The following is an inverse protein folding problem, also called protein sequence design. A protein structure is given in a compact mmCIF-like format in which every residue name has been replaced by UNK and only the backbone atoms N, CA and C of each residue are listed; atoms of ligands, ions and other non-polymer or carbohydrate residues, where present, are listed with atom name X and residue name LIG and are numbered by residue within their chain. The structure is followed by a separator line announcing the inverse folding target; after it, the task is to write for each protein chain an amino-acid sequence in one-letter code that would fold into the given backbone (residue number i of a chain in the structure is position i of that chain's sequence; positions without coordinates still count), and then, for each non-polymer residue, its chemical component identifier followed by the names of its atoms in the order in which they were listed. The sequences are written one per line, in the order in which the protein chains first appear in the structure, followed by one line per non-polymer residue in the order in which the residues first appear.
data_IF_348527209046
#
_entry.id   IF_348527209046
#
_cell.length_a   1.000
_cell.length_b   1.000
_cell.length_c   1.000
_cell.angle_alpha   90.00
_cell.angle_beta   90.00
_cell.angle_gamma   90.00
#
_symmetry.space_group_name_H-M   'P 1'
#
loop_
_entity.id
_entity.type
_entity.pdbx_description
1 polymer ?
#
# COMPACT_ATOMS: atom_id res chain seq x y z
N UNK A 1 -9.35 8.81 -16.24
CA UNK A 1 -8.27 8.01 -15.74
C UNK A 1 -7.55 9.06 -15.19
N UNK A 2 -7.19 8.93 -13.67
CA UNK A 2 -6.80 7.54 -13.14
C UNK A 2 -8.14 7.51 -12.30
N UNK A 3 -8.71 6.42 -12.59
CA UNK A 3 -9.48 5.61 -11.22
C UNK A 3 -8.17 5.57 -9.88
N UNK A 4 -8.73 6.27 -8.84
CA UNK A 4 -7.68 6.09 -7.70
C UNK A 4 -7.62 5.03 -7.14
N UNK A 5 -6.82 3.98 -7.76
CA UNK A 5 -6.71 3.01 -7.19
C UNK A 5 -6.61 2.51 -5.76
N UNK A 6 -8.03 2.29 -5.01
CA UNK A 6 -7.14 2.58 -3.33
C UNK A 6 -6.06 2.09 -3.05
N UNK A 7 -5.13 3.24 -2.95
CA UNK A 7 -3.80 2.59 -2.31
C UNK A 7 -3.88 1.83 -0.62
N UNK A 8 -3.02 1.22 -0.53
CA UNK A 8 -3.24 -0.26 0.25
C UNK A 8 -1.67 -0.02 1.16
N UNK A 9 -2.29 0.14 2.74
CA UNK A 9 -0.77 -0.23 2.74
C UNK A 9 -0.70 -1.75 3.29
N UNK A 10 0.71 -2.46 3.34
CA UNK A 10 1.82 -3.80 3.52
C UNK A 10 1.75 -4.06 4.91
N UNK A 11 1.76 -5.49 4.93
CA UNK A 11 2.41 -5.79 6.30
C UNK A 11 2.76 -7.46 5.95
N UNK A 12 3.79 -7.70 6.55
CA UNK A 12 4.41 -9.11 7.09
C UNK A 12 2.88 -10.15 7.49
N UNK A 13 3.49 -11.47 7.13
CA UNK A 13 2.59 -12.22 7.70
C UNK A 13 3.06 -12.96 8.64
N UNK A 14 4.41 -13.31 8.91
CA UNK A 14 5.01 -13.64 10.10
C UNK A 14 4.11 -12.74 11.38
N UNK A 15 4.26 -13.48 12.58
CA UNK A 15 4.02 -13.01 13.97
C UNK A 15 5.35 -12.72 14.06
N UNK A 16 5.21 -11.11 14.42
CA UNK A 16 6.42 -10.77 15.18
C UNK A 16 6.77 -10.15 16.31
N UNK A 17 7.00 -10.59 16.90
CA UNK A 17 7.25 -9.98 18.53
C UNK A 17 7.69 -9.12 19.13
N UNK A 18 6.78 -7.86 19.22
CA UNK A 18 7.11 -6.48 19.66
C UNK A 18 6.72 -5.37 19.04
N UNK A 19 6.86 -3.99 19.00
CA UNK A 19 6.16 -3.23 18.73
C UNK A 19 6.93 -3.42 16.52
N UNK A 20 5.64 -3.39 15.89
CA UNK A 20 6.16 -3.50 14.16
C UNK A 20 5.91 -2.37 13.89
N UNK A 21 7.17 -1.92 13.71
CA UNK A 21 8.11 -0.66 13.06
C UNK A 21 7.50 -0.52 11.66
N UNK A 22 7.08 0.77 10.87
CA UNK A 22 6.67 0.99 9.31
C UNK A 22 7.67 1.81 9.09
N UNK A 23 7.29 1.51 7.62
CA UNK A 23 8.00 2.56 6.54
C UNK A 23 6.78 3.07 5.58
N UNK A 24 6.93 4.51 5.63
CA UNK A 24 5.88 5.25 4.85
C UNK A 24 6.51 5.91 3.59
N UNK A 25 5.37 5.27 2.73
CA UNK A 25 5.83 5.46 1.24
C UNK A 25 4.77 6.43 1.03
N UNK A 26 5.19 7.86 0.03
CA UNK A 26 4.20 8.56 -0.56
C UNK A 26 3.48 8.06 -1.89
N UNK A 27 2.44 8.91 -2.79
CA UNK A 27 1.62 7.93 -3.28
C UNK A 27 2.76 8.53 -5.11
N UNK A 28 3.50 9.72 -4.87
CA UNK A 28 4.38 9.78 -5.84
C UNK A 28 5.51 8.54 -6.23
N UNK A 29 6.19 8.31 -4.85
CA UNK A 29 7.37 7.12 -5.30
C UNK A 29 6.33 5.79 -5.28
N UNK A 30 5.48 5.14 -5.15
CA UNK A 30 4.12 4.34 -5.78
C UNK A 30 4.27 4.54 -6.93
N UNK A 31 3.73 5.76 -7.56
CA UNK A 31 3.29 5.66 -9.10
C UNK A 31 4.71 5.84 -9.64
N UNK A 32 5.89 6.13 -9.39
CA UNK A 32 7.39 5.86 -10.26
C UNK A 32 7.87 5.25 -10.12
N UNK A 33 7.29 3.75 -8.95
CA UNK A 33 7.79 2.39 -8.84
C UNK A 33 7.13 1.62 -10.35
N UNK A 34 5.28 2.20 -10.30
CA UNK A 34 4.52 1.51 -10.97
C UNK A 34 5.13 1.72 -12.26
N UNK A 35 5.38 2.78 -12.98
CA UNK A 35 5.84 3.34 -14.51
C UNK A 35 7.16 2.58 -14.17
N UNK A 36 8.14 2.70 -13.71
CA UNK A 36 9.43 2.32 -14.22
C UNK A 36 9.38 0.64 -13.60
N UNK A 37 9.09 0.14 -12.23
CA UNK A 37 9.21 -1.15 -12.16
C UNK A 37 8.48 -2.25 -12.86
N UNK A 38 7.05 -1.89 -12.73
CA UNK A 38 6.44 -2.47 -13.07
C UNK A 38 5.84 -2.56 -14.95
N UNK A 39 5.98 -1.53 -14.80
CA UNK A 39 5.64 -1.10 -16.52
C UNK A 39 6.47 -0.86 -17.67
N UNK A 40 7.85 -1.19 -16.92
CA UNK A 40 8.93 -0.80 -17.77
C UNK A 40 9.20 0.58 -18.62
N UNK A 41 8.93 1.47 -18.29
CA UNK A 41 8.90 2.76 -18.51
C UNK A 41 10.59 3.33 -17.93
N UNK A 42 11.15 3.95 -19.04
CA UNK A 42 12.33 4.48 -19.08
C UNK A 42 11.92 5.69 -18.38
N UNK A 43 13.23 6.17 -17.14
CA UNK A 43 13.25 7.41 -16.24
C UNK A 43 12.82 8.34 -16.66
N UNK A 44 13.06 8.87 -17.84
CA UNK A 44 12.62 10.03 -18.77
C UNK A 44 11.52 9.93 -18.86
N UNK A 45 11.20 9.05 -19.94
CA UNK A 45 9.54 9.01 -20.05
C UNK A 45 8.68 8.86 -18.87
N UNK A 46 8.97 8.18 -17.69
CA UNK A 46 8.13 8.35 -16.54
C UNK A 46 8.60 9.96 -15.62
N UNK A 47 9.60 10.70 -16.00
CA UNK A 47 9.34 12.18 -15.56
C UNK A 47 8.74 12.89 -16.25
N UNK A 48 8.61 12.68 -17.89
CA UNK A 48 7.78 13.70 -18.58
C UNK A 48 5.90 12.94 -18.60
N UNK A 49 5.87 11.56 -18.28
CA UNK A 49 4.16 11.34 -17.87
C UNK A 49 3.95 11.75 -16.37
N UNK A 50 4.95 12.26 -15.56
CA UNK A 50 4.17 12.54 -14.37
C UNK A 50 4.27 14.09 -14.35
N UNK A 51 5.20 14.88 -15.61
CA UNK A 51 5.28 16.02 -15.33
C UNK A 51 5.99 16.92 -14.42
N UNK A 52 6.96 16.28 -14.14
CA UNK A 52 8.26 16.53 -13.45
C UNK A 52 10.01 16.40 -13.25
N UNK A 53 10.49 16.79 -13.11
CA UNK A 53 11.93 16.85 -13.66
C UNK A 53 12.40 15.45 -13.29
N UNK A 54 12.92 14.51 -14.47
CA UNK A 54 14.02 13.99 -14.51
C UNK A 54 14.96 13.46 -12.74
N UNK A 55 15.48 14.32 -12.41
CA UNK A 55 16.11 14.35 -11.01
C UNK A 55 14.81 14.14 -9.89
N UNK A 56 14.02 14.42 -9.57
CA UNK A 56 12.96 14.09 -9.37
C UNK A 56 12.06 12.56 -9.37
N UNK A 57 12.31 12.36 -10.52
CA UNK A 57 12.06 11.02 -10.44
C UNK A 57 13.38 9.97 -10.11
N UNK A 58 13.96 10.43 -10.35
CA UNK A 58 15.48 9.69 -9.80
C UNK A 58 15.36 9.12 -8.32
N UNK A 59 14.95 10.77 -7.39
CA UNK A 59 15.17 10.67 -6.20
C UNK A 59 13.69 9.66 -5.47
N UNK A 60 12.93 10.03 -6.25
CA UNK A 60 11.54 9.45 -5.65
C UNK A 60 11.65 8.03 -5.58
N UNK A 61 12.38 7.50 -6.62
CA UNK A 61 12.39 5.90 -7.49
C UNK A 61 13.96 5.04 -6.36
N UNK A 62 14.86 6.05 -6.58
CA UNK A 62 15.75 5.68 -4.83
C UNK A 62 15.35 5.58 -4.12
N UNK A 63 14.10 6.86 -3.32
CA UNK A 63 14.21 6.60 -2.01
C UNK A 63 12.92 5.73 -1.64
N UNK A 64 12.05 5.35 -2.69
CA UNK A 64 10.90 4.48 -2.78
C UNK A 64 11.37 2.52 -2.63
N UNK A 65 12.80 2.48 -3.36
CA UNK A 65 13.00 1.26 -2.89
C UNK A 65 13.90 0.97 -1.79
N UNK A 66 14.53 2.06 -1.61
CA UNK A 66 15.17 2.28 -0.04
C UNK A 66 14.01 1.68 1.09
N UNK A 67 13.44 2.37 1.03
CA UNK A 67 12.28 2.49 1.98
C UNK A 67 11.34 0.46 1.46
N UNK A 68 11.40 -0.03 0.44
CA UNK A 68 10.53 -0.97 -0.09
C UNK A 68 11.79 -1.92 0.63
N UNK A 69 13.05 -2.14 -0.15
CA UNK A 69 13.80 -2.46 0.69
C UNK A 69 14.00 -3.13 2.41
N UNK A 70 14.30 -1.91 2.83
CA UNK A 70 13.95 -1.87 4.32
C UNK A 70 12.50 -2.84 5.34
N UNK A 71 11.85 -2.85 4.30
CA UNK A 71 10.57 -3.34 4.70
C UNK A 71 10.75 -4.85 4.77
N UNK A 72 10.81 -5.02 3.90
CA UNK A 72 11.22 -6.54 3.32
C UNK A 72 12.28 -7.03 4.17
N UNK A 73 13.59 -6.77 4.06
CA UNK A 73 14.89 -6.86 4.89
C UNK A 73 14.43 -7.01 6.83
N UNK A 74 13.80 -5.97 7.43
CA UNK A 74 13.43 -5.72 8.61
C UNK A 74 12.13 -6.27 9.13
N UNK A 75 11.15 -6.67 8.20
CA UNK A 75 9.72 -7.06 8.52
C UNK A 75 9.28 -6.33 8.99
N UNK A 76 9.43 -4.72 8.34
CA UNK A 76 8.50 -3.99 8.62
C UNK A 76 6.83 -3.74 8.03
N UNK A 77 6.21 -3.19 8.41
CA UNK A 77 4.88 -2.41 7.35
C UNK A 77 5.43 -1.45 6.53
N UNK A 78 4.67 -1.46 6.10
CA UNK A 78 4.60 -0.49 4.31
C UNK A 78 3.54 0.44 4.67
N UNK A 79 3.23 1.52 5.18
CA UNK A 79 2.24 2.21 4.77
C UNK A 79 2.24 3.41 3.77
N UNK A 80 1.11 3.61 3.32
CA UNK A 80 1.18 4.72 2.19
C UNK A 80 0.41 5.80 2.30
N UNK A 81 0.86 6.91 2.33
CA UNK A 81 -0.03 8.43 2.90
C UNK A 81 -0.92 8.49 2.31
N UNK A 82 -1.94 8.80 2.88
CA UNK A 82 -2.90 8.75 2.32
C UNK A 82 -3.92 8.16 1.89
N UNK A 83 -3.33 6.34 2.26
CA UNK A 83 -4.12 5.56 2.38
C UNK A 83 -5.61 5.68 3.38
N UNK A 84 -7.08 5.71 3.00
CA UNK A 84 -7.56 5.67 3.23
C UNK A 84 -8.44 4.72 4.37
N UNK A 85 -7.61 3.27 4.63
CA UNK A 85 -7.52 2.64 6.02
C UNK A 85 -6.30 2.80 6.44
N UNK A 86 -5.56 4.31 7.07
CA UNK A 86 -4.92 4.76 8.29
C UNK A 86 -5.75 4.72 9.01
N UNK A 87 -6.43 3.46 9.41
CA UNK A 87 -7.26 3.35 11.12
C UNK A 87 -7.08 1.30 11.24
N UNK A 88 -6.52 1.22 11.80
CA UNK A 88 -6.70 0.04 13.11
C UNK A 88 -7.51 -1.58 12.43
N UNK A 89 -7.92 -2.20 12.87
CA UNK A 89 -8.14 -3.38 12.72
C UNK A 89 -9.73 -2.96 12.79
N UNK A 90 -10.15 -1.85 12.35
CA UNK A 90 -11.51 -1.24 12.55
C UNK A 90 -12.62 -1.30 10.86
N UNK A 91 -12.90 -2.38 10.96
CA UNK A 91 -14.04 -2.39 9.96
C UNK A 91 -14.70 -0.86 9.47
N UNK A 92 -14.81 -0.34 8.57
CA UNK A 92 -15.62 1.02 8.30
C UNK A 92 -16.80 0.33 7.56
N UNK A 93 -17.45 -0.12 8.28
CA UNK A 93 -19.13 -0.89 8.33
C UNK A 93 -20.13 0.47 8.18
N UNK A 94 -19.45 1.80 8.38
CA UNK A 94 -20.31 2.65 8.43
C UNK A 94 -20.31 4.34 7.06
N UNK A 95 -19.18 3.41 6.19
CA UNK A 95 -18.75 4.48 5.15
C UNK A 95 -19.10 3.31 3.69
N UNK A 96 -20.47 3.30 3.12
CA UNK A 96 -21.30 3.06 2.52
C UNK A 96 -20.28 2.35 1.09
N UNK A 97 -18.99 3.55 0.93
CA UNK A 97 -18.35 3.13 -0.55
C UNK A 97 -17.26 2.61 0.06
N UNK A 98 -16.96 2.37 0.80
CA UNK A 98 -15.56 1.64 0.99
C UNK A 98 -15.56 -0.28 1.08
N UNK A 99 -17.16 -0.55 1.20
CA UNK A 99 -17.12 -1.96 1.58
C UNK A 99 -17.53 -2.45 0.41
N UNK A 100 -17.60 -3.14 -0.95
CA UNK A 100 -18.19 -3.70 -2.03
C UNK A 100 -19.29 -4.62 -1.21
N UNK A 101 -20.46 -4.21 -0.75
CA UNK A 101 -21.43 -5.42 -0.33
C UNK A 101 -21.99 -6.46 -0.74
N UNK A 102 -21.21 -6.94 -1.57
CA UNK A 102 -21.69 -7.95 -2.84
C UNK A 102 -20.31 -9.40 -2.68
N UNK A 103 -19.18 -8.93 -1.42
CA UNK A 103 -18.55 -9.94 -1.31
C UNK A 103 -18.53 -10.45 0.32
N UNK A 104 -19.25 -11.37 0.26
CA UNK A 104 -19.71 -12.09 1.44
C UNK A 104 -18.56 -12.60 2.02
N UNK A 105 -17.33 -12.49 1.62
CA UNK A 105 -15.83 -13.02 2.68
C UNK A 105 -15.23 -11.56 2.59
N UNK A 106 -15.04 -10.95 3.65
CA UNK A 106 -14.13 -10.31 4.11
C UNK A 106 -12.61 -11.12 4.03
N UNK A 107 -11.52 -10.42 3.26
CA UNK A 107 -9.85 -11.08 3.75
C UNK A 107 -9.20 -10.81 4.73
N UNK A 108 -9.85 -10.10 5.47
CA UNK A 108 -9.90 -9.56 7.05
C UNK A 108 -11.07 -10.13 7.58
N UNK A 109 -10.98 -11.55 8.25
CA UNK A 109 -11.81 -12.50 9.13
C UNK A 109 -11.40 -11.24 10.99
N UNK A 110 -12.58 -10.84 10.67
CA UNK A 110 -12.39 -9.83 11.84
C UNK A 110 -12.80 -10.74 13.20
N UNK A 111 -12.31 -10.49 14.24
CA UNK A 111 -12.40 -11.66 15.98
C UNK A 111 -13.95 -12.18 15.83
N UNK A 112 -15.02 -11.37 15.02
CA UNK A 112 -16.65 -11.66 15.10
C UNK A 112 -16.76 -12.81 13.65
N UNK A 113 -15.85 -13.55 13.01
CA UNK A 113 -16.00 -14.13 12.14
C UNK A 113 -15.53 -15.18 12.38
N UNK A 114 -14.97 -15.54 14.05
CA UNK A 114 -14.58 -16.69 14.11
C UNK A 114 -15.74 -17.58 15.16
N UNK A 115 -16.77 -16.98 14.94
CA UNK A 115 -17.99 -17.65 15.50
C UNK A 115 -19.00 -18.36 14.32
N UNK A 116 -18.66 -18.94 13.43
CA UNK A 116 -19.25 -19.10 12.36
C UNK A 116 -19.05 -20.51 11.66
N UNK A 117 -17.79 -21.13 12.66
CA UNK A 117 -17.93 -22.48 11.96
C UNK A 117 -17.47 -23.00 13.01
N UNK A 118 -18.93 -23.52 13.60
CA UNK A 118 -19.03 -24.80 14.09
C UNK A 118 -20.35 -25.97 13.68
N UNK A 119 -20.30 -27.28 13.34
CA UNK A 119 -21.01 -27.36 12.72
C UNK A 119 -22.78 -27.72 12.33
#
# INVERSE_FOLDING_TARGET
MSENGMLRCYGPRCEVLGEIEAVVLLPEEIEVIRLIDLEGMEQEEAASFLGVSRRTVWKDLHDARRKVADALVHGKMIEVAGCVRQGGNECPKNQEYLCPRDAHICPRKGPDDLRLQEP
#
